data_IF_856506233636
#
_entry.id   IF_856506233636
#
_cell.length_a   1.000
_cell.length_b   1.000
_cell.length_c   1.000
_cell.angle_alpha   90.00
_cell.angle_beta   90.00
_cell.angle_gamma   90.00
#
_symmetry.space_group_name_H-M   'P 1'
#
loop_
_entity.id
_entity.type
_entity.pdbx_description
1 polymer ?
#
# COMPACT_ATOMS: atom_id res chain seq x y z
N UNK A 1 -43.65 1.99 -5.90
CA UNK A 1 -42.60 2.46 -5.34
C UNK A 1 -41.62 1.45 -5.29
N UNK A 2 -40.51 1.92 -6.05
CA UNK A 2 -39.58 1.31 -5.41
C UNK A 2 -38.71 1.44 -4.48
N UNK A 3 -38.64 0.89 -3.46
CA UNK A 3 -38.10 0.68 -2.43
C UNK A 3 -36.71 1.43 -2.30
N UNK A 4 -36.34 2.66 -2.52
CA UNK A 4 -34.62 3.02 -2.76
C UNK A 4 -33.84 1.87 -1.41
N UNK A 5 -33.01 1.10 -2.08
CA UNK A 5 -32.07 0.33 -1.54
C UNK A 5 -31.42 1.59 -0.72
N UNK A 6 -31.16 1.44 0.87
CA UNK A 6 -30.35 2.59 1.48
C UNK A 6 -28.92 2.23 1.23
N UNK A 7 -28.24 3.43 0.83
CA UNK A 7 -26.70 2.96 0.31
C UNK A 7 -26.25 2.27 1.00
N UNK A 8 -25.28 1.36 0.91
CA UNK A 8 -23.79 0.74 1.76
C UNK A 8 -23.50 1.59 2.41
N UNK A 9 -23.11 1.75 3.98
CA UNK A 9 -22.69 2.58 4.73
C UNK A 9 -20.82 1.76 4.97
N UNK A 10 -20.25 2.47 4.39
CA UNK A 10 -18.78 1.89 4.79
C UNK A 10 -17.79 3.32 5.29
N UNK A 11 -17.25 2.74 6.53
CA UNK A 11 -16.21 3.47 7.08
C UNK A 11 -14.54 2.87 6.50
N UNK A 12 -13.80 4.06 6.21
CA UNK A 12 -12.42 4.21 6.11
C UNK A 12 -11.32 4.50 7.45
N UNK A 13 -10.81 3.56 7.92
CA UNK A 13 -10.04 3.92 9.16
C UNK A 13 -8.59 4.38 7.94
N UNK A 14 -8.51 5.72 8.48
CA UNK A 14 -7.22 6.48 7.25
C UNK A 14 -7.85 6.79 6.13
N UNK A 15 -8.58 7.22 5.59
CA UNK A 15 -9.34 7.33 4.42
C UNK A 15 -9.07 8.07 3.72
N UNK A 16 -7.74 9.27 4.34
CA UNK A 16 -7.53 10.16 3.49
C UNK A 16 -5.91 9.94 3.19
N UNK A 17 -5.61 8.60 3.76
CA UNK A 17 -4.39 8.09 2.89
C UNK A 17 -4.04 7.99 1.33
N UNK A 18 -2.87 7.63 0.84
CA UNK A 18 -2.71 7.58 -0.67
C UNK A 18 -3.19 6.30 -1.31
N UNK A 19 -3.40 6.02 -0.55
CA UNK A 19 -4.01 4.43 -1.05
C UNK A 19 -5.57 4.63 -0.99
N UNK A 20 -6.19 5.17 0.11
CA UNK A 20 -7.73 5.04 0.70
C UNK A 20 -7.85 6.34 0.02
N UNK A 21 -7.50 7.45 -0.69
CA UNK A 21 -8.14 8.37 -1.21
C UNK A 21 -8.78 7.93 -2.39
N UNK A 22 -8.29 7.00 -3.36
CA UNK A 22 -8.59 6.71 -4.59
C UNK A 22 -10.04 5.29 -4.10
N UNK A 23 -9.58 4.74 -3.32
CA UNK A 23 -10.77 4.20 -2.35
C UNK A 23 -12.07 4.95 -2.56
N UNK A 24 -11.34 6.09 -1.56
CA UNK A 24 -12.61 6.94 -1.21
C UNK A 24 -13.75 7.80 -2.42
N UNK A 25 -12.85 7.75 -3.58
CA UNK A 25 -13.39 8.35 -4.59
C UNK A 25 -14.25 7.44 -5.25
N UNK A 26 -13.69 6.14 -5.49
CA UNK A 26 -14.84 5.04 -5.94
C UNK A 26 -15.66 5.21 -5.65
N UNK A 27 -15.77 4.74 -4.46
CA UNK A 27 -16.49 4.11 -3.14
C UNK A 27 -17.81 5.19 -3.55
N UNK A 28 -17.67 6.15 -3.86
CA UNK A 28 -18.47 7.51 -3.76
C UNK A 28 -19.14 7.04 -5.09
N UNK A 29 -18.10 6.88 -6.03
CA UNK A 29 -18.97 6.95 -7.77
C UNK A 29 -20.11 5.68 -7.58
N UNK A 30 -19.77 4.36 -6.99
CA UNK A 30 -20.86 3.94 -6.82
C UNK A 30 -22.12 3.97 -6.18
N UNK A 31 -21.86 5.21 -5.13
CA UNK A 31 -23.22 5.92 -4.21
C UNK A 31 -22.85 5.11 -3.15
N UNK A 32 -22.08 4.60 -2.64
CA UNK A 32 -21.90 4.58 -1.17
C UNK A 32 -21.93 5.22 -0.35
N UNK A 33 -22.69 5.10 1.20
CA UNK A 33 -22.61 6.76 2.11
C UNK A 33 -21.08 6.27 2.39
N UNK A 34 -19.97 7.22 2.53
CA UNK A 34 -18.65 6.89 2.83
C UNK A 34 -18.72 7.96 4.32
N UNK A 35 -17.84 6.89 5.05
CA UNK A 35 -17.32 7.48 6.33
C UNK A 35 -15.99 7.24 6.53
N UNK A 36 -14.75 8.04 7.08
CA UNK A 36 -13.60 8.47 7.76
C UNK A 36 -13.45 8.70 8.92
N UNK A 37 -12.95 7.60 9.41
CA UNK A 37 -12.44 7.80 11.01
C UNK A 37 -10.80 8.51 10.78
N UNK A 38 -10.70 9.55 11.07
CA UNK A 38 -9.28 10.33 10.32
C UNK A 38 -8.78 11.87 11.97
N UNK A 39 -7.76 12.05 11.86
CA UNK A 39 -7.53 13.03 12.69
C UNK A 39 -7.75 14.45 12.33
N UNK A 40 -7.69 14.71 11.34
CA UNK A 40 -8.18 15.85 10.30
C UNK A 40 -7.15 16.93 10.04
N UNK A 41 -5.64 15.80 9.48
CA UNK A 41 -4.24 16.47 9.38
C UNK A 41 -4.60 16.82 8.11
N UNK A 42 -4.89 16.31 6.96
CA UNK A 42 -5.34 16.42 5.77
C UNK A 42 -6.56 16.87 4.92
N UNK A 43 -6.77 18.07 5.84
CA UNK A 43 -7.75 18.85 4.61
C UNK A 43 -8.33 18.84 3.65
N UNK A 44 -6.84 19.01 2.43
CA UNK A 44 -6.63 19.10 1.43
C UNK A 44 -7.44 17.61 0.18
N UNK A 45 -7.10 16.68 1.63
CA UNK A 45 -7.91 15.85 0.93
C UNK A 45 -9.35 15.30 0.98
N UNK A 46 -9.85 16.26 1.57
CA UNK A 46 -11.01 16.15 1.62
C UNK A 46 -12.19 15.71 0.20
N UNK A 47 -12.98 14.77 0.78
CA UNK A 47 -13.66 13.63 -0.39
C UNK A 47 -15.34 14.55 -0.52
N UNK A 48 -15.95 15.15 -0.92
CA UNK A 48 -17.28 15.84 -0.97
C UNK A 48 -17.94 14.80 -0.84
N UNK A 49 -19.23 15.14 0.18
CA UNK A 49 -19.89 13.78 0.55
C UNK A 49 -19.62 13.40 1.50
N UNK A 50 -18.44 12.89 1.81
CA UNK A 50 -17.94 11.93 2.69
C UNK A 50 -18.21 12.56 4.31
N UNK A 51 -18.40 11.53 5.25
CA UNK A 51 -19.03 12.04 6.60
C UNK A 51 -17.52 11.67 7.25
N UNK A 52 -16.76 12.87 7.95
CA UNK A 52 -15.72 12.39 8.55
C UNK A 52 -15.93 12.46 10.00
N UNK A 53 -15.73 11.38 10.95
CA UNK A 53 -15.63 11.43 12.33
C UNK A 53 -14.35 11.36 12.64
N UNK A 54 -14.11 12.60 13.74
CA UNK A 54 -12.46 12.59 13.92
C UNK A 54 -12.00 12.36 15.47
N UNK A 55 -11.05 11.28 15.50
CA UNK A 55 -10.27 10.63 16.23
C UNK A 55 -8.81 10.48 15.77
N UNK A 56 -8.16 9.95 16.53
CA UNK A 56 -7.20 9.65 16.43
C UNK A 56 -7.08 8.08 16.74
N UNK A 57 -7.04 7.56 15.86
CA UNK A 57 -7.31 6.03 16.06
C UNK A 57 -6.15 4.89 17.23
N UNK A 58 -4.96 5.73 17.60
CA UNK A 58 -4.53 5.13 18.82
C UNK A 58 -5.34 5.26 19.89
N UNK A 59 -5.99 6.02 20.22
CA UNK A 59 -7.05 6.26 21.26
C UNK A 59 -9.03 5.59 20.84
N UNK A 60 -8.73 4.74 21.74
CA UNK A 60 -9.84 3.53 21.50
C UNK A 60 -11.09 4.60 22.11
N UNK A 61 -10.87 5.36 23.01
CA UNK A 61 -11.54 5.56 23.91
C UNK A 61 -12.11 7.21 22.94
N UNK A 62 -11.56 7.86 22.31
CA UNK A 62 -12.29 8.61 20.92
C UNK A 62 -12.66 8.17 20.21
N UNK A 63 -12.41 6.87 19.34
CA UNK A 63 -12.86 6.27 18.60
C UNK A 63 -14.41 5.95 18.67
N UNK A 64 -14.28 5.22 20.11
CA UNK A 64 -15.73 4.99 20.23
C UNK A 64 -16.83 6.37 20.76
N UNK A 65 -16.44 7.08 21.20
CA UNK A 65 -17.28 8.46 21.03
C UNK A 65 -17.37 8.80 19.93
N UNK A 66 -16.55 9.03 18.73
CA UNK A 66 -16.64 9.28 17.59
C UNK A 66 -18.06 8.78 16.26
N UNK A 67 -17.07 6.92 16.71
CA UNK A 67 -17.79 6.30 16.61
C UNK A 67 -19.84 6.23 16.88
N UNK A 68 -19.90 6.31 18.06
CA UNK A 68 -21.02 6.34 18.78
C UNK A 68 -21.98 4.83 18.97
N UNK A 69 -23.51 5.41 18.02
CA UNK A 69 -23.63 3.58 18.23
C UNK A 69 -24.02 3.13 16.63
N UNK A 70 -23.16 4.06 15.58
CA UNK A 70 -22.92 3.96 14.02
C UNK A 70 -22.75 1.81 13.75
N UNK A 71 -23.48 1.68 12.85
CA UNK A 71 -22.64 0.59 12.53
C UNK A 71 -22.61 0.46 11.01
N UNK A 72 -22.19 -0.16 10.55
CA UNK A 72 -21.42 -0.32 8.81
C UNK A 72 -21.51 -1.58 8.16
N UNK A 73 -21.79 -1.97 7.07
CA UNK A 73 -22.02 -2.50 6.15
C UNK A 73 -20.25 -3.18 5.89
N UNK A 74 -19.55 -2.51 5.58
CA UNK A 74 -18.00 -2.52 5.81
C UNK A 74 -17.37 -1.22 6.62
N UNK A 75 -16.41 -1.96 6.78
CA UNK A 75 -15.10 -1.53 7.29
C UNK A 75 -13.82 -1.87 6.94
N UNK A 76 -12.88 -0.78 6.78
CA UNK A 76 -11.52 -0.98 5.85
C UNK A 76 -10.71 -0.29 7.00
N UNK A 77 -9.37 -0.95 7.80
CA UNK A 77 -8.39 -0.46 7.77
C UNK A 77 -6.91 -0.39 7.08
N UNK A 78 -6.90 1.34 6.74
CA UNK A 78 -5.70 1.91 5.96
C UNK A 78 -4.16 1.49 6.77
N UNK A 79 -4.36 1.64 8.35
CA UNK A 79 -3.57 2.01 9.27
C UNK A 79 -3.17 0.77 10.25
N UNK A 80 -3.69 -0.06 10.41
CA UNK A 80 -3.41 -1.02 11.50
C UNK A 80 -2.21 -1.57 10.89
N UNK A 81 -1.01 -1.80 11.53
CA UNK A 81 0.24 -2.30 11.52
C UNK A 81 0.80 -3.06 12.26
N UNK A 82 -0.08 -2.94 13.65
CA UNK A 82 0.48 -4.05 14.56
C UNK A 82 -0.82 -5.15 15.35
N UNK A 83 -0.10 -6.42 15.89
CA UNK A 83 -1.61 -7.28 16.76
C UNK A 83 -2.43 -5.98 17.84
N UNK A 84 -1.69 -5.49 18.31
CA UNK A 84 -2.24 -4.29 19.16
C UNK A 84 -3.60 -3.46 18.83
N UNK A 85 -3.54 -3.13 17.33
CA UNK A 85 -4.08 -2.47 16.62
C UNK A 85 -5.11 -3.14 16.34
N UNK A 86 -4.95 -4.10 15.71
CA UNK A 86 -6.49 -5.19 15.47
C UNK A 86 -6.94 -5.46 16.96
N UNK A 87 -6.30 -6.11 17.25
CA UNK A 87 -7.13 -6.09 18.78
C UNK A 87 -8.04 -4.95 19.55
N UNK A 88 -7.78 -3.32 19.10
CA UNK A 88 -8.54 -2.59 19.32
C UNK A 88 -9.47 -2.65 18.54
N UNK A 89 -9.36 -2.76 17.00
CA UNK A 89 -10.42 -3.08 15.81
C UNK A 89 -11.45 -3.98 16.24
N UNK A 90 -10.71 -5.22 16.69
CA UNK A 90 -12.31 -6.28 17.16
C UNK A 90 -12.94 -5.42 18.10
N UNK A 91 -12.09 -5.10 19.41
CA UNK A 91 -13.53 -4.44 20.40
C UNK A 91 -13.94 -3.45 19.64
N UNK A 92 -13.50 -2.42 19.05
CA UNK A 92 -14.46 -1.20 18.34
C UNK A 92 -15.38 -2.09 17.12
N UNK A 93 -15.30 -3.35 16.64
CA UNK A 93 -16.15 -3.43 15.44
C UNK A 93 -17.01 -4.85 15.78
N UNK A 94 -16.63 -5.52 16.56
CA UNK A 94 -17.43 -6.35 16.78
C UNK A 94 -19.24 -6.09 16.99
N UNK A 95 -19.79 -6.77 16.10
CA UNK A 95 -21.51 -7.10 16.50
C UNK A 95 -21.80 -5.50 15.53
N UNK A 96 -21.05 -4.39 14.56
CA UNK A 96 -21.09 -3.47 14.18
C UNK A 96 -20.68 -3.35 12.78
N UNK A 97 -20.31 -4.27 12.29
CA UNK A 97 -20.05 -4.03 10.78
C UNK A 97 -20.10 -5.61 10.24
N UNK A 98 -20.67 -5.55 9.01
CA UNK A 98 -21.11 -7.03 7.93
C UNK A 98 -19.98 -7.57 7.89
N UNK A 99 -18.24 -6.73 7.65
CA UNK A 99 -17.58 -6.84 7.23
C UNK A 99 -16.39 -6.02 7.75
N UNK A 100 -15.41 -6.57 8.37
CA UNK A 100 -13.95 -5.66 8.62
C UNK A 100 -12.92 -5.83 7.68
N UNK A 101 -12.21 -5.13 6.63
CA UNK A 101 -10.82 -5.09 5.95
C UNK A 101 -10.24 -4.60 6.32
N UNK A 102 -8.32 -5.82 6.27
CA UNK A 102 -7.39 -5.58 7.03
C UNK A 102 -6.75 -4.99 5.44
N UNK A 103 -5.81 -4.25 5.60
CA UNK A 103 -4.95 -4.13 4.56
C UNK A 103 -3.59 -4.56 4.53
N UNK A 104 -3.19 -5.44 4.73
CA UNK A 104 -1.91 -6.04 4.77
C UNK A 104 -1.00 -5.75 3.76
N UNK A 105 0.00 -6.52 3.27
CA UNK A 105 0.90 -6.44 2.52
C UNK A 105 1.14 -7.90 1.66
N UNK A 106 2.10 -7.59 0.43
CA UNK A 106 1.83 -8.63 -0.47
C UNK A 106 3.67 -8.98 0.53
N UNK A 107 4.80 -8.54 1.07
CA UNK A 107 6.04 -8.54 1.78
C UNK A 107 5.64 -9.68 2.93
N UNK A 108 4.33 -9.72 3.26
CA UNK A 108 4.12 -10.65 4.32
C UNK A 108 4.30 -12.73 3.87
N UNK A 109 4.35 -12.28 2.19
CA UNK A 109 4.26 -13.64 1.45
C UNK A 109 6.32 -14.10 1.84
N UNK A 110 6.14 -15.68 1.77
CA UNK A 110 7.16 -15.93 2.19
C UNK A 110 8.70 -15.59 1.45
N UNK A 111 9.47 -14.94 1.68
CA UNK A 111 10.69 -14.64 1.71
C UNK A 111 12.27 -15.22 1.82
N UNK A 112 13.12 -15.94 1.24
CA UNK A 112 13.22 -15.88 -0.14
C UNK A 112 12.02 -16.52 -0.65
N UNK A 113 11.35 -16.11 -2.17
CA UNK A 113 9.95 -16.82 -2.11
C UNK A 113 10.80 -18.19 -3.31
N UNK A 114 10.04 -19.11 -3.00
CA UNK A 114 10.41 -20.69 -3.44
C UNK A 114 9.63 -20.53 -4.94
N UNK A 115 8.60 -20.04 -5.19
CA UNK A 115 7.97 -20.02 -6.51
C UNK A 115 8.60 -18.66 -7.26
N UNK A 116 8.40 -18.25 -8.17
CA UNK A 116 8.53 -16.85 -9.23
C UNK A 116 7.35 -16.47 -8.87
N UNK A 117 5.87 -17.20 -9.11
CA UNK A 117 4.54 -16.63 -8.72
C UNK A 117 3.82 -16.90 -8.12
N UNK A 118 3.71 -15.93 -6.93
CA UNK A 118 3.18 -15.43 -6.02
C UNK A 118 1.93 -16.12 -6.19
N UNK A 119 0.95 -16.41 -5.01
CA UNK A 119 -0.64 -16.76 -4.81
C UNK A 119 -1.07 -16.41 -3.77
N UNK A 120 -2.34 -16.23 -3.58
CA UNK A 120 -2.41 -16.61 -1.70
C UNK A 120 -2.09 -17.49 -1.06
N UNK A 121 -1.89 -18.81 -1.87
CA UNK A 121 -2.04 -19.93 -1.31
C UNK A 121 -0.02 -19.81 -0.78
N UNK A 122 0.44 -18.67 -1.39
CA UNK A 122 1.54 -19.03 -0.70
C UNK A 122 2.08 -18.54 0.40
N UNK A 123 3.05 -19.50 1.36
CA UNK A 123 3.01 -19.53 2.67
C UNK A 123 3.58 -18.34 2.92
N UNK A 124 2.73 -17.41 4.56
CA UNK A 124 3.08 -16.15 5.12
C UNK A 124 4.43 -16.81 6.00
N UNK A 125 6.02 -15.78 5.55
CA UNK A 125 6.90 -16.48 6.09
C UNK A 125 8.03 -14.96 6.06
N UNK A 126 8.33 -13.78 6.63
CA UNK A 126 9.18 -12.94 6.24
C UNK A 126 10.05 -12.78 7.53
N UNK A 127 11.45 -13.35 7.56
CA UNK A 127 11.92 -13.15 8.52
C UNK A 127 13.14 -12.52 8.70
N UNK A 128 12.87 -11.35 8.07
CA UNK A 128 14.19 -10.23 7.42
C UNK A 128 13.30 -8.83 7.58
N UNK A 129 12.31 -8.73 7.79
CA UNK A 129 11.64 -7.56 7.67
C UNK A 129 10.65 -7.59 8.80
N UNK A 130 10.71 -6.56 10.45
CA UNK A 130 10.09 -6.33 10.99
C UNK A 130 8.36 -6.24 11.19
N UNK A 131 8.33 -5.07 9.74
CA UNK A 131 6.97 -4.79 9.04
C UNK A 131 6.07 -5.65 8.69
N UNK A 132 6.63 -6.57 8.09
CA UNK A 132 6.61 -7.60 7.46
C UNK A 132 5.69 -8.82 8.27
N UNK A 133 6.88 -9.26 9.82
CA UNK A 133 5.85 -10.28 10.44
C UNK A 133 5.18 -9.62 11.52
N UNK A 134 4.76 -8.20 11.61
CA UNK A 134 3.62 -7.42 12.21
C UNK A 134 2.59 -7.81 11.49
N UNK A 135 2.63 -6.97 10.65
CA UNK A 135 1.28 -7.69 9.07
C UNK A 135 0.81 -9.27 9.21
N UNK A 136 2.02 -10.00 9.07
CA UNK A 136 1.43 -11.70 9.43
C UNK A 136 0.88 -11.77 10.79
N UNK A 137 1.55 -11.49 11.71
CA UNK A 137 0.83 -11.92 13.11
C UNK A 137 -0.74 -11.10 13.23
N UNK A 138 -0.81 -9.62 12.63
CA UNK A 138 -2.37 -9.18 12.32
C UNK A 138 -3.12 -10.53 11.64
N UNK A 139 -2.64 -10.79 10.71
CA UNK A 139 -3.20 -11.87 9.75
C UNK A 139 -4.00 -12.87 10.59
N UNK A 140 -2.67 -13.60 11.32
CA UNK A 140 -3.15 -14.70 12.09
C UNK A 140 -4.24 -14.61 13.17
N UNK A 141 -4.26 -12.99 13.94
CA UNK A 141 -5.18 -13.00 15.03
C UNK A 141 -6.10 -13.17 14.48
N UNK A 142 -6.72 -12.24 13.01
CA UNK A 142 -8.01 -12.03 12.28
C UNK A 142 -8.71 -13.50 11.92
N UNK A 143 -7.72 -14.16 10.82
CA UNK A 143 -8.23 -15.76 11.24
C UNK A 143 -8.53 -16.48 12.28
N UNK A 144 -8.09 -16.50 13.56
CA UNK A 144 -7.85 -16.96 14.62
C UNK A 144 -9.43 -16.29 15.42
N UNK A 145 -9.47 -15.26 15.22
CA UNK A 145 -11.23 -14.38 15.58
C UNK A 145 -12.30 -14.79 14.69
N UNK A 146 -12.10 -15.17 13.52
CA UNK A 146 -12.90 -15.83 12.75
C UNK A 146 -13.48 -17.03 12.87
N UNK A 147 -12.38 -17.94 13.19
CA UNK A 147 -12.26 -19.20 13.41
C UNK A 147 -13.04 -19.76 14.96
N UNK A 148 -13.01 -18.69 15.73
CA UNK A 148 -13.89 -18.22 17.00
C UNK A 148 -14.73 -18.11 17.41
N UNK A 149 -15.22 -16.85 16.55
CA UNK A 149 -16.31 -15.86 16.83
C UNK A 149 -17.02 -15.74 15.62
N UNK A 150 -16.32 -16.05 14.48
CA UNK A 150 -17.28 -15.66 13.20
C UNK A 150 -17.02 -14.35 12.94
N UNK A 151 -16.31 -13.48 13.22
CA UNK A 151 -15.75 -12.03 13.07
C UNK A 151 -15.85 -11.82 11.64
N UNK A 152 -16.30 -11.14 10.94
CA UNK A 152 -16.30 -11.30 8.97
C UNK A 152 -15.31 -10.68 8.83
N UNK A 153 -13.94 -11.02 8.58
CA UNK A 153 -13.10 -10.38 8.29
C UNK A 153 -12.81 -10.77 6.73
N UNK A 154 -11.98 -9.59 5.79
CA UNK A 154 -10.93 -9.71 4.34
C UNK A 154 -9.93 -9.38 5.00
N UNK A 155 -9.33 -10.02 4.35
CA UNK A 155 -7.75 -9.75 4.07
C UNK A 155 -7.23 -9.28 2.91
N UNK A 156 -6.46 -8.24 2.50
CA UNK A 156 -5.84 -7.50 1.38
C UNK A 156 -4.52 -7.16 1.26
N UNK A 157 -3.89 -7.71 0.56
CA UNK A 157 -2.74 -7.71 0.56
C UNK A 157 -1.79 -6.98 -0.97
N UNK A 158 -2.18 -5.73 -0.75
CA UNK A 158 -1.78 -5.04 -1.69
C UNK A 158 0.29 -5.15 -2.22
N UNK A 159 0.68 -5.09 -3.19
CA UNK A 159 1.78 -5.19 -3.83
C UNK A 159 2.24 -3.50 -3.54
N UNK A 160 3.44 -3.32 -4.21
CA UNK A 160 4.08 -1.78 -4.19
C UNK A 160 2.94 -0.77 -4.89
N UNK A 161 2.21 -0.50 -4.16
CA UNK A 161 0.94 0.72 -4.65
C UNK A 161 1.67 2.02 -4.98
N UNK A 162 1.11 2.86 -5.59
CA UNK A 162 1.75 4.11 -5.90
C UNK A 162 0.62 5.27 -6.08
N UNK A 163 0.49 6.11 -6.87
CA UNK A 163 -0.16 7.01 -7.00
C UNK A 163 0.11 8.58 -6.96
N UNK A 164 -0.69 9.80 -7.57
CA UNK A 164 -0.20 10.99 -6.99
C UNK A 164 0.07 11.83 -5.90
N UNK A 165 1.71 12.19 -5.75
CA UNK A 165 2.26 12.31 -4.17
C UNK A 165 2.96 11.02 -4.10
N UNK A 166 3.05 9.79 -4.87
CA UNK A 166 4.14 8.69 -4.84
C UNK A 166 4.89 8.14 -6.19
N UNK A 167 5.81 8.51 -5.64
CA UNK A 167 7.44 8.03 -6.68
C UNK A 167 8.06 6.76 -6.33
N UNK A 168 7.52 5.67 -6.90
CA UNK A 168 7.78 4.28 -6.62
C UNK A 168 9.04 3.84 -6.71
N UNK A 169 10.36 4.16 -5.97
CA UNK A 169 11.54 3.62 -5.86
C UNK A 169 11.45 2.31 -4.67
N UNK A 170 12.99 1.58 -4.78
CA UNK A 170 13.13 0.99 -3.93
C UNK A 170 13.58 1.40 -2.87
N UNK A 171 14.14 3.41 -2.86
CA UNK A 171 14.77 3.52 -1.16
C UNK A 171 13.39 4.68 -0.81
N UNK A 172 12.46 5.08 -1.31
CA UNK A 172 11.58 5.84 -0.69
C UNK A 172 10.09 6.12 -1.31
N UNK A 173 8.80 6.29 -1.34
CA UNK A 173 8.23 6.19 -2.70
C UNK A 173 6.91 8.00 -2.28
N UNK A 174 7.46 8.12 -1.21
CA UNK A 174 6.64 9.64 -0.32
C UNK A 174 7.06 10.58 -0.64
N UNK A 175 8.51 10.24 -1.59
CA UNK A 175 9.38 12.25 -1.32
C UNK A 175 9.96 12.22 -2.81
N UNK A 176 9.91 13.36 -3.06
CA UNK A 176 10.85 13.66 -4.41
C UNK A 176 12.63 13.36 -4.32
N UNK A 177 13.03 12.35 -2.87
CA UNK A 177 14.20 12.45 -2.90
C UNK A 177 15.60 11.89 -4.39
N UNK A 178 14.60 10.58 -4.62
CA UNK A 178 15.38 10.05 -5.98
C UNK A 178 15.16 10.49 -7.38
N UNK A 179 14.13 11.33 -7.06
CA UNK A 179 13.88 12.08 -8.55
C UNK A 179 14.94 13.32 -8.46
N UNK A 180 14.96 14.06 -7.33
CA UNK A 180 15.45 15.07 -7.02
C UNK A 180 17.40 15.22 -7.38
N UNK A 181 17.81 13.77 -7.04
CA UNK A 181 18.97 13.22 -7.34
C UNK A 181 19.45 13.14 -9.11
N UNK A 182 18.28 12.48 -9.79
CA UNK A 182 18.51 12.60 -11.46
C UNK A 182 18.15 13.68 -11.64
N UNK A 183 17.50 14.96 -11.08
CA UNK A 183 16.90 15.94 -11.91
C UNK A 183 18.76 16.86 -11.85
N UNK A 184 19.43 16.26 -10.52
CA UNK A 184 20.45 17.21 -10.04
C UNK A 184 21.75 16.86 -10.75
N UNK A 185 21.39 15.86 -11.57
CA UNK A 185 22.69 14.58 -11.98
C UNK A 185 23.37 13.95 -11.34
N UNK A 186 23.03 14.01 -10.35
CA UNK A 186 24.03 13.29 -9.20
C UNK A 186 23.42 11.73 -9.45
N UNK A 187 24.72 10.77 -8.90
CA UNK A 187 24.33 9.14 -9.29
C UNK A 187 23.19 8.91 -8.16
N UNK A 188 22.18 8.08 -8.80
CA UNK A 188 21.42 7.36 -7.77
C UNK A 188 21.59 5.78 -7.59
N UNK A 189 20.87 5.14 -7.03
CA UNK A 189 21.49 3.50 -6.13
C UNK A 189 20.50 2.80 -6.94
N UNK A 190 20.66 1.64 -7.83
CA UNK A 190 19.87 0.74 -8.12
C UNK A 190 20.78 -0.29 -7.08
N UNK A 191 19.77 -1.26 -6.95
CA UNK A 191 19.92 -2.51 -6.05
C UNK A 191 20.20 -3.56 -6.74
N UNK A 192 21.28 -4.77 -6.37
CA UNK A 192 21.63 -5.81 -7.22
C UNK A 192 22.03 -5.33 -8.27
N UNK A 193 21.88 -6.65 -9.73
CA UNK A 193 21.72 -6.15 -10.94
C UNK A 193 20.87 -5.25 -11.71
N UNK A 194 19.52 -4.56 -10.34
CA UNK A 194 18.73 -4.19 -11.13
C UNK A 194 17.67 -5.13 -12.01
N UNK A 195 17.55 -6.01 -12.08
CA UNK A 195 16.87 -7.25 -12.69
C UNK A 195 16.30 -7.82 -12.17
N UNK A 196 15.89 -7.92 -10.49
CA UNK A 196 15.09 -8.20 -10.17
C UNK A 196 13.62 -7.87 -10.79
N UNK A 197 12.84 -9.02 -10.62
CA UNK A 197 11.05 -8.82 -11.38
C UNK A 197 10.18 -7.71 -10.15
N UNK A 198 9.63 -6.97 -10.46
CA UNK A 198 8.79 -6.09 -9.31
C UNK A 198 7.13 -5.59 -10.22
N UNK A 199 6.33 -5.55 -9.42
CA UNK A 199 5.20 -5.03 -9.53
C UNK A 199 4.38 -4.07 -8.89
N UNK A 200 4.31 -2.97 -9.69
CA UNK A 200 3.41 -1.67 -9.22
C UNK A 200 2.19 -1.76 -9.27
N UNK A 201 1.35 -1.15 -8.59
CA UNK A 201 -0.24 -1.06 -8.80
C UNK A 201 -0.51 0.37 -8.63
N UNK A 202 -1.10 1.00 -9.54
CA UNK A 202 -1.85 2.22 -9.65
C UNK A 202 -2.60 2.17 -8.30
N UNK A 203 -3.28 3.11 -7.48
CA UNK A 203 -4.20 3.55 -6.28
C UNK A 203 -5.10 3.53 -7.41
N UNK A 204 -5.62 3.97 -8.33
CA UNK A 204 -7.07 4.11 -9.05
C UNK A 204 -7.40 2.34 -9.53
N UNK A 205 -6.35 1.31 -9.89
CA UNK A 205 -6.84 0.53 -10.14
C UNK A 205 -7.05 -0.51 -9.23
N UNK A 206 -6.18 -0.60 -8.24
CA UNK A 206 -6.41 -1.22 -6.32
C UNK A 206 -7.74 -0.72 -6.14
N UNK A 207 -8.13 0.54 -6.35
CA UNK A 207 -9.42 0.97 -6.03
C UNK A 207 -10.32 -0.02 -6.45
N UNK A 208 -10.19 0.03 -7.53
CA UNK A 208 -11.63 -1.10 -8.13
C UNK A 208 -11.40 -2.50 -7.80
N UNK A 209 -10.42 -3.16 -7.25
CA UNK A 209 -10.18 -4.35 -6.89
C UNK A 209 -11.22 -4.54 -5.14
N UNK A 210 -10.58 -3.19 -4.22
CA UNK A 210 -10.46 -3.13 -2.93
C UNK A 210 -12.27 -2.59 -2.69
N UNK A 211 -12.63 -1.84 -4.17
CA UNK A 211 -13.99 -1.30 -3.56
C UNK A 211 -14.97 -2.85 -3.97
N UNK A 212 -14.73 -3.24 -4.57
CA UNK A 212 -15.60 -4.75 -5.30
C UNK A 212 -15.68 -5.44 -4.61
N UNK A 213 -14.82 -5.54 -3.10
CA UNK A 213 -15.15 -6.65 -2.52
C UNK A 213 -16.08 -6.09 -1.37
N UNK A 214 -16.52 -4.62 -1.04
CA UNK A 214 -16.91 -4.34 0.12
C UNK A 214 -18.60 -5.00 -0.19
N UNK A 215 -18.96 -5.36 0.91
CA UNK A 215 -20.36 -6.37 1.13
C UNK A 215 -20.42 -7.38 0.38
N UNK A 216 -19.63 -8.12 -0.03
CA UNK A 216 -19.54 -9.01 -0.97
C UNK A 216 -19.69 -10.23 0.20
N UNK A 217 -20.32 -11.42 0.06
CA UNK A 217 -20.24 -12.94 1.28
C UNK A 217 -19.01 -13.26 0.88
N UNK A 218 -18.66 -13.70 0.09
CA UNK A 218 -17.59 -14.58 -0.87
C UNK A 218 -16.28 -14.14 -0.56
N UNK A 219 -16.04 -12.69 -0.01
CA UNK A 219 -14.88 -12.40 0.30
C UNK A 219 -14.91 -12.23 1.55
N UNK A 220 -16.05 -12.60 2.95
CA UNK A 220 -15.73 -12.67 4.14
C UNK A 220 -15.07 -14.06 4.21
N UNK A 221 -13.95 -13.94 5.09
CA UNK A 221 -13.19 -15.16 6.36
C UNK A 221 -12.10 -15.23 4.79
N UNK A 222 -12.06 -14.30 3.86
CA UNK A 222 -10.45 -14.69 2.68
C UNK A 222 -9.72 -13.87 2.87
N UNK A 223 -8.90 -14.58 1.64
CA UNK A 223 -7.73 -13.38 1.70
C UNK A 223 -7.49 -12.90 -0.05
N UNK A 224 -7.37 -12.07 0.12
CA UNK A 224 -7.16 -11.23 -1.73
C UNK A 224 -5.52 -10.51 -1.72
N UNK A 225 -4.87 -10.64 -3.09
CA UNK A 225 -3.82 -10.03 -3.18
C UNK A 225 -4.31 -8.79 -4.46
N UNK A 226 -4.14 -7.72 -4.26
CA UNK A 226 -4.45 -6.92 -5.33
C UNK A 226 -3.64 -6.53 -5.73
N UNK A 227 -2.74 -6.58 -6.68
CA UNK A 227 -1.66 -6.18 -7.55
C UNK A 227 -1.67 -6.26 -8.94
N UNK A 228 -0.75 -5.05 -9.69
CA UNK A 228 -0.78 -4.59 -10.55
C UNK A 228 -0.22 -6.09 -11.82
N UNK A 229 -1.13 -6.35 -12.94
CA UNK A 229 -0.34 -7.23 -14.06
C UNK A 229 0.78 -6.93 -14.59
N UNK A 230 1.31 -5.46 -15.09
CA UNK A 230 2.64 -5.12 -15.67
C UNK A 230 3.86 -5.71 -14.74
N UNK A 231 4.89 -6.13 -15.31
CA UNK A 231 5.98 -6.86 -14.72
C UNK A 231 7.50 -6.19 -15.03
N UNK A 232 7.66 -5.51 -14.16
CA UNK A 232 8.91 -4.30 -14.38
C UNK A 232 10.37 -4.49 -13.46
N UNK A 233 11.71 -4.58 -14.34
CA UNK A 233 12.45 -4.58 -13.54
C UNK A 233 13.16 -3.41 -12.93
N UNK A 234 13.43 -3.40 -11.55
CA UNK A 234 13.88 -2.47 -10.79
C UNK A 234 15.03 -1.30 -11.92
N UNK A 235 15.33 -1.54 -12.68
CA UNK A 235 16.23 -0.62 -13.78
C UNK A 235 15.15 0.06 -14.73
N UNK A 236 14.50 -0.74 -14.99
CA UNK A 236 13.04 -0.09 -15.91
C UNK A 236 12.29 0.73 -15.06
N UNK A 237 12.05 0.36 -13.76
CA UNK A 237 11.52 1.94 -13.22
C UNK A 237 12.37 2.63 -13.27
N UNK A 238 13.25 2.81 -12.70
CA UNK A 238 14.03 3.85 -12.91
C UNK A 238 14.43 4.62 -14.16
N UNK A 239 14.82 3.97 -15.26
CA UNK A 239 14.91 4.78 -16.21
C UNK A 239 13.56 5.12 -16.80
N UNK A 240 12.23 4.31 -16.56
CA UNK A 240 10.80 4.73 -16.91
C UNK A 240 10.59 5.97 -16.31
N UNK A 241 11.46 6.46 -14.76
CA UNK A 241 11.24 7.33 -14.08
C UNK A 241 11.87 9.05 -14.51
N UNK A 242 13.24 8.53 -14.95
CA UNK A 242 13.83 9.50 -15.45
C UNK A 242 13.47 10.31 -16.95
N UNK A 243 13.16 8.97 -17.48
CA UNK A 243 12.50 9.32 -19.06
C UNK A 243 11.40 10.40 -18.95
N UNK A 244 10.38 10.17 -17.77
CA UNK A 244 8.92 11.54 -17.79
C UNK A 244 10.06 12.51 -16.94
N UNK A 245 10.97 12.92 -15.70
CA UNK A 245 11.78 13.99 -15.64
C UNK A 245 12.61 14.32 -17.16
N UNK A 246 12.82 13.86 -17.78
CA UNK A 246 13.15 14.31 -19.23
C UNK A 246 14.97 14.10 -19.05
N UNK A 247 15.58 13.76 -18.26
CA UNK A 247 17.50 13.69 -17.91
C UNK A 247 17.37 12.15 -17.46
N UNK A 248 18.77 11.88 -18.24
CA UNK A 248 19.64 10.84 -18.10
C UNK A 248 19.92 10.39 -17.07
N UNK A 249 19.79 9.16 -16.48
CA UNK A 249 19.83 9.02 -14.98
C UNK A 249 21.64 8.31 -14.86
N UNK A 250 21.83 8.84 -13.75
CA UNK A 250 23.47 8.22 -13.11
C UNK A 250 23.55 7.25 -12.44
N UNK A 251 22.47 5.42 -13.17
CA UNK A 251 22.86 4.33 -11.70
C UNK A 251 24.16 3.93 -11.76
N UNK A 252 24.39 3.52 -10.54
CA UNK A 252 25.19 2.80 -9.93
C UNK A 252 24.47 1.70 -9.30
N UNK A 253 24.97 0.37 -9.63
CA UNK A 253 24.55 -0.96 -9.21
C UNK A 253 25.30 -1.05 -8.15
N UNK A 254 24.70 -1.61 -6.65
CA UNK A 254 25.05 -1.84 -5.46
C UNK A 254 24.43 -3.31 -4.54
N UNK A 255 24.92 -4.47 -4.58
CA UNK A 255 24.37 -5.42 -3.88
C UNK A 255 23.78 -5.34 -2.59
N UNK A 256 22.72 -5.50 -2.57
CA UNK A 256 21.44 -5.37 -1.47
C UNK A 256 22.20 -5.72 -0.15
N UNK A 257 22.98 -6.92 0.10
CA UNK A 257 23.46 -7.12 1.40
C UNK A 257 24.47 -5.88 1.62
N UNK A 258 25.53 -5.47 0.79
CA UNK A 258 26.32 -4.02 0.71
C UNK A 258 25.53 -2.97 1.65
N UNK A 259 24.22 -3.27 0.85
CA UNK A 259 23.30 -1.60 1.25
C UNK A 259 23.27 -1.74 2.62
N UNK A 260 22.59 -2.97 2.75
CA UNK A 260 21.80 -3.83 4.72
C UNK A 260 22.98 -3.58 5.39
N UNK A 261 24.82 -3.70 5.06
CA UNK A 261 25.91 -3.54 6.07
C UNK A 261 25.91 -2.12 6.28
N UNK A 262 25.54 -1.08 5.42
CA UNK A 262 26.01 0.31 5.63
C UNK A 262 24.65 0.91 6.23
N UNK A 263 23.49 0.14 6.08
CA UNK A 263 22.57 0.59 6.73
C UNK A 263 21.22 -0.01 6.81
N UNK A 264 21.00 -0.97 8.41
CA UNK A 264 20.74 -2.33 8.67
C UNK A 264 19.36 -2.25 8.87
N UNK A 265 19.12 -0.49 9.06
CA UNK A 265 17.18 -0.43 9.15
C UNK A 265 16.82 -0.52 7.59
N UNK A 266 17.26 0.51 6.70
CA UNK A 266 17.10 -0.01 5.04
C UNK A 266 17.10 -0.82 4.64
N UNK A 267 18.48 -1.95 5.10
CA UNK A 267 18.62 -2.97 4.69
C UNK A 267 17.50 -4.28 4.97
N UNK A 268 16.68 -4.09 5.99
CA UNK A 268 15.54 -5.37 6.02
C UNK A 268 14.79 -5.29 5.37
N UNK A 269 13.83 -3.85 4.69
CA UNK A 269 13.37 -3.77 3.53
C UNK A 269 13.65 -4.20 2.20
N UNK A 270 15.58 -4.19 2.23
CA UNK A 270 15.46 -4.68 0.99
C UNK A 270 15.86 -5.92 0.72
N UNK A 271 16.67 -6.94 1.42
CA UNK A 271 16.73 -8.03 2.27
C UNK A 271 15.27 -8.85 2.46
N UNK A 272 14.15 -8.50 2.73
CA UNK A 272 12.92 -8.78 3.17
C UNK A 272 12.19 -8.59 1.94
N UNK A 273 12.22 -7.93 0.98
CA UNK A 273 11.14 -7.35 0.08
C UNK A 273 12.22 -7.21 -1.53
N UNK A 274 12.72 -6.53 -1.75
CA UNK A 274 12.81 -5.36 -2.68
C UNK A 274 14.24 -6.63 -3.58
N UNK A 275 14.94 -7.02 -2.95
CA UNK A 275 16.08 -7.92 -3.68
C UNK A 275 15.20 -8.94 -4.14
N UNK A 276 13.75 -9.27 -3.74
CA UNK A 276 13.11 -10.60 -4.87
C UNK A 276 12.31 -10.56 -5.66
N UNK A 277 12.06 -11.34 -6.57
CA UNK A 277 11.21 -10.52 -7.82
C UNK A 277 10.05 -11.26 -7.44
N UNK A 278 8.76 -10.23 -7.51
CA UNK A 278 8.12 -10.07 -6.84
C UNK A 278 6.59 -10.08 -8.13
N UNK A 279 6.16 -11.60 -8.43
CA UNK A 279 4.86 -11.53 -9.86
C UNK A 279 3.80 -12.10 -9.31
N UNK A 280 2.55 -11.84 -8.81
CA UNK A 280 1.64 -12.09 -8.40
C UNK A 280 0.21 -13.01 -9.59
N UNK A 281 -0.32 -13.94 -9.18
CA UNK A 281 -1.47 -14.53 -10.03
C UNK A 281 -2.59 -13.88 -8.92
N UNK A 282 -3.42 -12.73 -10.36
CA UNK A 282 -4.38 -12.09 -9.14
C UNK A 282 -5.83 -12.61 -9.67
N UNK A 283 -5.70 -14.19 -9.99
CA UNK A 283 -6.92 -15.00 -10.90
C UNK A 283 -8.29 -14.68 -9.49
N UNK A 284 -7.52 -15.08 -8.59
CA UNK A 284 -8.96 -14.93 -7.72
C UNK A 284 -9.37 -13.91 -7.37
N UNK A 285 -8.82 -12.81 -7.07
CA UNK A 285 -9.26 -11.06 -7.30
C UNK A 285 -10.47 -11.00 -8.58
N UNK A 286 -9.77 -11.40 -9.44
CA UNK A 286 -10.39 -11.13 -10.78
C UNK A 286 -11.89 -12.09 -11.33
N UNK A 287 -11.63 -13.06 -10.46
CA UNK A 287 -13.13 -14.00 -10.48
C UNK A 287 -14.31 -13.18 -9.47
N UNK A 288 -13.61 -12.75 -8.75
CA UNK A 288 -14.71 -12.09 -7.89
C UNK A 288 -15.03 -10.46 -8.27
N UNK A 289 -14.40 -10.27 -8.37
CA UNK A 289 -14.30 -8.43 -8.43
C UNK A 289 -13.84 -8.40 -10.57
N UNK A 290 -14.85 -8.76 -11.60
CA UNK A 290 -14.28 -9.27 -13.23
C UNK A 290 -14.14 -7.47 -13.40
N UNK A 291 -14.66 -6.52 -12.69
CA UNK A 291 -14.46 -5.01 -13.54
C UNK A 291 -12.61 -4.74 -12.81
N UNK A 292 -11.80 -5.57 -11.63
CA UNK A 292 -10.81 -5.59 -11.56
C UNK A 292 -9.84 -5.68 -13.13
N UNK A 293 -9.07 -4.56 -13.46
CA UNK A 293 -8.35 -4.65 -14.56
C UNK A 293 -7.41 -3.66 -14.08
N UNK A 294 -5.79 -4.12 -14.91
CA UNK A 294 -4.84 -3.10 -14.38
C UNK A 294 -5.05 -2.40 -15.90
N UNK A 295 -5.40 -1.09 -15.79
CA UNK A 295 -5.58 0.16 -16.68
C UNK A 295 -4.62 1.29 -17.25
N UNK A 296 -4.16 1.07 -15.86
CA UNK A 296 -3.12 2.57 -15.63
C UNK A 296 -1.69 1.47 -16.06
N UNK A 297 -1.05 1.98 -17.04
CA UNK A 297 0.53 1.43 -17.48
C UNK A 297 1.42 2.42 -16.79
N UNK A 298 2.39 1.50 -16.06
CA UNK A 298 3.31 2.12 -15.05
C UNK A 298 3.53 3.90 -15.31
N UNK A 299 4.31 3.61 -16.97
CA UNK A 299 4.92 5.11 -18.22
C UNK A 299 3.98 6.22 -17.60
N UNK A 300 2.55 5.85 -17.39
CA UNK A 300 1.07 6.93 -17.32
C UNK A 300 1.02 7.12 -16.46
N UNK A 301 0.73 5.98 -15.16
CA UNK A 301 0.76 6.44 -13.87
C UNK A 301 1.51 7.49 -13.32
N UNK A 302 3.28 6.53 -13.19
CA UNK A 302 4.61 7.42 -12.72
C UNK A 302 4.22 8.78 -13.72
N UNK A 303 4.19 9.29 -14.74
CA UNK A 303 4.10 10.73 -15.36
C UNK A 303 2.88 11.41 -14.47
N UNK A 304 1.32 11.06 -14.29
CA UNK A 304 0.55 11.69 -13.19
C UNK A 304 1.57 11.83 -11.91
N UNK A 305 1.79 10.87 -11.44
CA UNK A 305 2.18 11.51 -9.86
C UNK A 305 3.81 11.83 -10.28
N UNK A 306 4.45 12.77 -10.80
CA UNK A 306 5.52 13.32 -10.91
C UNK A 306 5.06 14.56 -11.40
N UNK A 307 4.26 14.79 -12.20
CA UNK A 307 3.74 15.91 -12.74
C UNK A 307 2.49 16.09 -11.13
N UNK A 308 2.47 15.97 -10.24
CA UNK A 308 1.22 15.96 -9.39
C UNK A 308 2.91 17.38 -8.52
N UNK A 309 4.34 16.96 -8.12
CA UNK A 309 5.37 17.14 -7.70
C UNK A 309 5.38 18.59 -8.34
N UNK A 310 5.92 18.04 -9.61
CA UNK A 310 6.48 19.77 -10.61
C UNK A 310 5.55 20.59 -10.28
N UNK A 311 3.97 20.30 -10.31
CA UNK A 311 3.08 21.47 -10.31
C UNK A 311 3.09 22.19 -8.93
N UNK A 312 3.73 21.93 -8.29
CA UNK A 312 4.51 22.82 -6.78
C UNK A 312 5.21 22.57 -6.18
N UNK A 313 6.05 23.28 -5.88
CA UNK A 313 8.09 23.28 -5.60
C UNK A 313 7.77 22.73 -4.17
N UNK A 314 6.73 23.46 -3.25
CA UNK A 314 6.82 22.82 -2.10
C UNK A 314 6.27 21.30 -1.71
N UNK A 315 6.09 20.38 -2.33
CA UNK A 315 6.09 18.93 -2.57
C UNK A 315 7.34 18.50 -3.06
N UNK A 316 8.24 19.12 -3.31
CA UNK A 316 9.65 18.62 -3.84
C UNK A 316 10.32 18.22 -2.74
N UNK A 317 10.03 17.54 -1.74
CA UNK A 317 10.83 17.81 -0.32
C UNK A 317 11.92 16.53 -0.70
N UNK A 318 12.47 16.60 -0.40
CA UNK A 318 13.81 15.79 0.06
C UNK A 318 14.02 15.24 1.07
N UNK A 319 14.20 13.66 1.33
CA UNK A 319 14.32 13.22 2.74
C UNK A 319 16.08 13.16 3.04
N UNK A 320 16.30 14.16 4.15
CA UNK A 320 17.68 14.17 4.15
C UNK A 320 18.28 12.91 4.71
N UNK A 321 17.61 11.80 5.89
CA UNK A 321 18.25 10.89 6.09
C UNK A 321 18.35 10.04 4.74
N UNK A 322 17.34 9.86 3.54
CA UNK A 322 17.65 8.97 2.45
C UNK A 322 18.73 9.35 1.61
N UNK A 323 18.64 10.34 1.11
CA UNK A 323 19.74 11.24 0.78
C UNK A 323 21.50 11.16 1.01
N UNK A 324 21.23 10.86 2.62
CA UNK A 324 22.74 11.13 2.98
C UNK A 324 23.08 9.37 3.14
N UNK A 325 22.24 8.71 3.27
CA UNK A 325 22.27 7.45 3.22
C UNK A 325 22.95 6.46 1.36
N UNK A 326 22.04 7.19 1.14
CA UNK A 326 22.49 6.89 -0.85
C UNK A 326 23.85 7.29 -1.02
N UNK A 327 24.22 8.50 -0.60
CA UNK A 327 25.86 9.03 -0.91
C UNK A 327 26.90 8.08 -0.20
N UNK A 328 26.16 7.64 1.39
CA UNK A 328 27.52 6.84 2.00
C UNK A 328 27.56 5.85 1.25
N UNK A 329 26.34 5.18 0.87
CA UNK A 329 26.69 3.78 0.10
C UNK A 329 27.48 3.93 -1.11
N UNK A 330 27.37 4.87 -1.67
CA UNK A 330 28.48 5.39 -3.10
C UNK A 330 29.23 5.56 -2.80
N UNK A 331 29.77 5.80 -1.69
CA UNK A 331 31.28 6.73 -1.18
C UNK A 331 31.95 5.24 -1.05
N UNK A 332 31.43 4.06 -0.01
CA UNK A 332 31.54 3.09 0.26
C UNK A 332 31.87 2.17 -0.85
N UNK A 333 31.00 1.82 -1.74
CA UNK A 333 31.35 1.00 -2.97
C UNK A 333 31.90 1.41 -3.80
N UNK A 334 32.40 2.95 -4.09
CA UNK A 334 33.60 3.14 -4.59
C UNK A 334 35.06 3.13 -4.16
N UNK A 335 34.91 2.90 -2.72
CA UNK A 335 36.28 2.58 -2.57
C UNK A 335 36.19 1.15 -1.95
N UNK A 336 35.88 0.14 -2.62
CA UNK A 336 36.39 -0.82 -2.91
C UNK A 336 36.79 -1.50 -4.26
#
# INVERSE_FOLDING_TARGET
MEGQEEPMRVLFIGGTGNLSYDCTLRARELGMDVFHLNRGNRAEKAVPGVTTLYADAADEAACRAALGTRTFDAVVDFIAYTPEQIERDLRLFRGRTGQFVFISSASAYRKPPVHHVITEATPLCNPRWDYSRAKIDCEKLLVAEWEKTGFPMTIVRPSHTYGAGWIPTAWTSSDFTVAARMVAGKEIVVHGDGQSLWTLTHAKDFAVGLVGLLGNPAAVGEAFQITGDEVLTWESIHLTIAAVLGVEPRIVHVPSDFIARIDPDLGQHFLGDKTYSAIFDCSKIKRLVPEFRTTVPFQRGVRESIEWFLADPSRQKVNPKIDAVIDRVLEAWKGL
#
